data_IF_064023997226
#
_entry.id   IF_064023997226
#
_cell.length_a   1.000
_cell.length_b   1.000
_cell.length_c   1.000
_cell.angle_alpha   90.00
_cell.angle_beta   90.00
_cell.angle_gamma   90.00
#
_symmetry.space_group_name_H-M   'P 1'
#
loop_
_entity.id
_entity.type
_entity.pdbx_description
1 polymer ?
#
# COMPACT_ATOMS: atom_id res chain seq x y z
N UNK A 1 12.04 19.73 10.93
CA UNK A 1 12.26 17.91 9.97
C UNK A 1 10.91 17.00 10.64
N UNK A 2 10.15 16.26 10.12
CA UNK A 2 9.23 15.53 10.51
C UNK A 2 10.30 13.92 10.59
N UNK A 3 9.44 13.44 11.09
CA UNK A 3 9.97 11.90 11.61
C UNK A 3 9.51 11.05 10.34
N UNK A 4 8.89 11.30 9.73
CA UNK A 4 8.49 10.42 8.34
C UNK A 4 9.04 10.75 7.25
N UNK A 5 10.49 10.87 7.12
CA UNK A 5 10.94 11.06 6.28
C UNK A 5 11.36 9.77 5.20
N UNK A 6 11.28 9.87 4.56
CA UNK A 6 10.90 8.42 3.30
C UNK A 6 9.85 7.68 3.27
N UNK A 7 8.69 8.23 4.38
CA UNK A 7 7.92 8.07 4.40
C UNK A 7 6.72 8.55 3.25
N UNK A 8 5.83 8.29 2.35
CA UNK A 8 4.88 9.19 1.67
C UNK A 8 4.12 9.91 2.68
N UNK A 9 3.38 10.82 2.55
CA UNK A 9 1.92 11.54 3.40
C UNK A 9 1.01 10.60 2.49
N UNK A 10 -0.14 10.60 3.62
CA UNK A 10 -1.87 9.78 3.07
C UNK A 10 -1.79 10.18 1.44
N UNK A 11 -1.82 11.28 1.02
CA UNK A 11 -2.14 11.98 -0.20
C UNK A 11 -0.84 11.25 -1.03
N UNK A 12 0.46 10.84 -0.80
CA UNK A 12 1.07 10.96 -1.60
C UNK A 12 0.85 9.33 -1.88
N UNK A 13 0.52 8.05 -0.92
CA UNK A 13 -0.13 6.66 -0.84
C UNK A 13 -0.82 7.03 -1.77
N UNK A 14 -2.07 7.78 -1.53
CA UNK A 14 -3.87 7.65 -2.79
C UNK A 14 -2.74 7.70 -3.72
N UNK A 15 -2.25 9.02 -3.93
CA UNK A 15 -1.54 9.29 -5.50
C UNK A 15 -1.16 8.29 -6.29
N UNK A 16 0.01 7.26 -5.06
CA UNK A 16 0.68 6.20 -6.28
C UNK A 16 -0.62 5.33 -6.53
N UNK A 17 -1.18 4.83 -5.57
CA UNK A 17 -2.78 3.98 -5.62
C UNK A 17 -3.35 4.20 -6.85
N UNK A 18 -3.60 5.32 -7.18
CA UNK A 18 -4.79 6.32 -7.99
C UNK A 18 -3.71 5.90 -9.44
N UNK A 19 -2.31 6.21 -9.64
CA UNK A 19 -1.75 6.02 -10.95
C UNK A 19 -0.75 4.48 -11.08
N UNK A 20 -0.26 4.11 -10.20
CA UNK A 20 0.37 2.81 -10.73
C UNK A 20 -0.42 2.19 -10.49
N UNK A 21 -0.04 0.83 -11.62
CA UNK A 21 -1.03 -0.79 -11.24
C UNK A 21 0.00 -1.19 -10.07
N UNK A 22 1.18 -1.20 -9.63
CA UNK A 22 1.49 -1.72 -8.85
C UNK A 22 2.02 -1.26 -7.66
N UNK A 23 2.00 -1.08 -6.53
CA UNK A 23 2.84 -0.32 -5.59
C UNK A 23 2.91 -0.93 -4.41
N UNK A 24 3.95 -0.64 -3.68
CA UNK A 24 4.48 -1.72 -1.96
C UNK A 24 3.83 -1.54 -1.15
N UNK A 25 3.29 -2.36 -0.12
CA UNK A 25 2.28 -2.92 0.72
C UNK A 25 3.12 -1.64 2.14
N UNK A 26 4.14 -2.01 2.39
CA UNK A 26 4.59 -0.54 3.16
C UNK A 26 5.73 0.06 1.85
N UNK A 27 5.74 1.56 2.40
CA UNK A 27 4.52 2.09 3.37
C UNK A 27 3.55 2.67 2.16
N UNK A 28 3.60 2.50 0.89
CA UNK A 28 2.39 3.20 0.62
C UNK A 28 0.63 2.52 0.85
N UNK A 29 0.57 1.13 0.78
CA UNK A 29 -0.16 1.15 1.61
C UNK A 29 -0.86 0.92 2.78
N UNK A 30 -0.06 1.04 3.41
CA UNK A 30 0.14 0.90 5.12
C UNK A 30 -0.46 1.82 5.31
N UNK A 31 0.59 3.05 4.70
CA UNK A 31 0.20 4.50 5.01
C UNK A 31 -1.30 5.18 4.20
N UNK A 32 -1.58 4.93 3.26
CA UNK A 32 -3.05 4.66 2.81
C UNK A 32 -3.92 4.48 3.89
N UNK A 33 -3.61 3.17 4.38
CA UNK A 33 -4.56 2.69 5.16
C UNK A 33 -4.79 3.43 6.67
N UNK A 34 -3.36 3.89 6.98
CA UNK A 34 -3.30 4.20 8.58
C UNK A 34 -3.01 3.14 8.96
N UNK A 35 -2.31 2.32 8.95
CA UNK A 35 -2.08 0.77 9.79
C UNK A 35 -0.60 0.94 9.62
N UNK A 36 -0.05 0.19 10.70
CA UNK A 36 1.07 -0.42 10.67
C UNK A 36 1.96 -0.83 9.80
N UNK A 37 3.31 -0.99 9.45
CA UNK A 37 3.70 -2.07 8.52
C UNK A 37 3.45 -3.90 8.99
N UNK A 38 3.38 -3.50 10.28
CA UNK A 38 3.15 -5.39 10.92
C UNK A 38 1.43 -5.05 10.17
N UNK A 39 0.91 -4.60 10.28
CA UNK A 39 -0.82 -4.78 10.36
C UNK A 39 -0.72 -4.75 8.79
N UNK A 40 -0.05 -4.25 7.92
CA UNK A 40 -0.57 -4.35 6.46
C UNK A 40 0.03 -5.53 5.67
N UNK A 41 1.44 -5.91 6.74
CA UNK A 41 1.54 -7.15 5.96
C UNK A 41 0.82 -8.69 6.55
N UNK A 42 0.06 -8.13 7.77
CA UNK A 42 -0.92 -9.45 8.17
C UNK A 42 -2.26 -9.40 7.22
N UNK A 43 -2.71 -7.80 7.28
CA UNK A 43 -3.44 -8.02 6.09
C UNK A 43 -3.13 -8.90 4.45
N UNK A 44 -2.27 -8.68 4.54
CA UNK A 44 -1.60 -8.98 2.85
C UNK A 44 -1.97 -10.65 3.14
N UNK A 45 -1.36 -11.05 4.09
CA UNK A 45 -1.06 -12.93 4.96
C UNK A 45 -2.61 -13.18 4.85
N UNK A 46 -3.82 -12.89 5.38
CA UNK A 46 -5.22 -12.84 5.05
C UNK A 46 -5.48 -12.95 4.23
N UNK A 47 -5.50 -12.43 3.01
CA UNK A 47 -6.15 -12.01 2.00
C UNK A 47 -7.03 -11.34 1.89
N UNK A 48 -6.41 -9.76 2.53
CA UNK A 48 -7.60 -8.51 2.66
C UNK A 48 -6.44 -7.79 1.25
N UNK A 49 -5.60 -7.97 1.28
CA UNK A 49 -4.80 -7.27 0.32
C UNK A 49 -3.89 -7.93 -0.77
N UNK A 50 -4.72 -7.88 -2.01
CA UNK A 50 -4.56 -8.42 -3.21
C UNK A 50 -3.00 -8.36 -3.53
N UNK A 51 -2.04 -9.38 -3.66
CA UNK A 51 -0.72 -9.40 -4.20
C UNK A 51 -0.19 -10.00 -5.03
N UNK A 52 0.63 -9.30 -6.15
CA UNK A 52 1.70 -10.32 -6.78
C UNK A 52 3.02 -10.21 -6.54
N UNK A 53 3.36 -11.34 -6.55
CA UNK A 53 4.78 -11.63 -6.10
C UNK A 53 5.65 -11.19 -7.14
N UNK A 54 6.79 -10.75 -7.16
CA UNK A 54 7.47 -10.16 -8.29
C UNK A 54 8.98 -10.34 -7.56
N UNK A 55 9.52 -11.46 -7.63
CA UNK A 55 10.88 -12.28 -7.62
C UNK A 55 10.80 -12.46 -5.97
N UNK A 56 11.25 -11.78 -4.97
CA UNK A 56 11.19 -11.52 -3.81
C UNK A 56 10.49 -10.96 -2.68
N UNK A 57 9.88 -9.96 -3.78
CA UNK A 57 8.72 -8.66 -3.14
C UNK A 57 7.49 -9.06 -3.66
N UNK A 58 6.61 -8.82 -2.78
CA UNK A 58 5.22 -8.79 -3.27
C UNK A 58 4.53 -7.13 -2.61
N UNK A 59 4.13 -7.00 -4.47
CA UNK A 59 3.38 -5.84 -4.95
C UNK A 59 2.35 -5.91 -4.45
N UNK A 60 1.48 -4.95 -3.86
CA UNK A 60 0.21 -4.52 -3.91
C UNK A 60 -0.49 -4.29 -4.98
N UNK A 61 -1.58 -5.13 -5.45
CA UNK A 61 -2.40 -5.04 -6.74
C UNK A 61 -2.98 -3.68 -6.73
N UNK A 62 -3.20 -2.33 -7.51
CA UNK A 62 -3.83 -1.53 -7.00
C UNK A 62 -5.17 -1.06 -7.61
N UNK A 63 -6.04 -1.95 -8.26
CA UNK A 63 -7.28 -1.71 -8.88
C UNK A 63 -8.12 -2.18 -8.04
N UNK A 64 -8.43 -3.48 -6.98
CA UNK A 64 -9.16 -3.46 -5.81
C UNK A 64 -8.86 -2.67 -4.67
N UNK A 65 -8.26 -2.27 -5.13
CA UNK A 65 -7.54 -0.92 -4.11
C UNK A 65 -8.60 0.30 -4.16
N UNK A 66 -8.23 0.94 -5.29
CA UNK A 66 -8.97 1.60 -6.15
C UNK A 66 -10.02 1.67 -5.21
N UNK A 67 -10.92 0.76 -6.14
CA UNK A 67 -12.28 0.41 -5.40
C UNK A 67 -12.91 0.20 -4.31
N UNK A 68 -12.05 -0.43 -3.31
CA UNK A 68 -12.44 -0.38 -1.87
C UNK A 68 -12.34 1.12 -1.76
N UNK A 69 -11.14 1.97 -1.57
CA UNK A 69 -11.04 3.36 -1.64
C UNK A 69 -11.56 4.12 -1.84
N UNK A 70 -12.01 4.62 -3.23
CA UNK A 70 -13.55 5.20 -3.92
C UNK A 70 -12.36 6.19 -4.72
N UNK A 71 -11.27 5.47 -4.93
CA UNK A 71 -10.11 6.46 -5.78
C UNK A 71 -10.04 6.18 -7.25
#
# INVERSE_FOLDING_TARGET
MNDNKGLPTVEEALEEIRTKPLVNLWPTVGVAYGVSRGAIYDAAARGEIDVLPVGRLKKAITAPLRRKLGI
#
